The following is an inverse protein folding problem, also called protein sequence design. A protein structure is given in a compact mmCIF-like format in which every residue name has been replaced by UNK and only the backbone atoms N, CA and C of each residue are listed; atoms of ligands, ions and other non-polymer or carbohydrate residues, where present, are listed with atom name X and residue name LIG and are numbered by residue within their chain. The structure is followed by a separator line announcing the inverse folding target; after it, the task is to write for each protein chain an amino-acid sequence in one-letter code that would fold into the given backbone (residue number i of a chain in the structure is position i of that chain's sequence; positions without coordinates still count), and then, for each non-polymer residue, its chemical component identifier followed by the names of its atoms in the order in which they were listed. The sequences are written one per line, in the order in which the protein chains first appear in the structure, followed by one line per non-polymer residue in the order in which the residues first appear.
data_IF_635619038168
#
_entry.id   IF_635619038168
#
_cell.length_a   1.000
_cell.length_b   1.000
_cell.length_c   1.000
_cell.angle_alpha   90.00
_cell.angle_beta   90.00
_cell.angle_gamma   90.00
#
_symmetry.space_group_name_H-M   'P 1'
#
loop_
_entity.id
_entity.type
_entity.pdbx_description
1 polymer ?
#
# COMPACT_ATOMS: atom_id res chain seq x y z
N UNK A 1 2.01 -2.57 3.48
CA UNK A 1 2.55 -3.76 2.20
C UNK A 1 1.57 -4.81 3.95
N UNK A 2 1.31 -6.08 3.58
CA UNK A 2 0.60 -6.82 4.17
C UNK A 2 1.29 -7.10 5.79
N UNK A 3 2.86 -6.66 5.76
CA UNK A 3 3.04 -6.95 7.22
C UNK A 3 2.46 -5.61 7.93
N UNK A 4 2.78 -4.63 7.61
CA UNK A 4 2.71 -3.06 8.29
C UNK A 4 0.96 -3.25 8.84
N UNK A 5 0.12 -3.84 7.98
CA UNK A 5 -1.31 -4.23 8.24
C UNK A 5 -1.66 -4.79 9.25
N UNK A 6 -1.06 -6.36 9.33
CA UNK A 6 -0.96 -7.03 10.19
C UNK A 6 -0.03 -6.76 11.64
N UNK A 7 0.80 -5.77 11.78
CA UNK A 7 1.46 -5.16 12.57
C UNK A 7 0.27 -4.44 13.17
N UNK A 8 -0.22 -3.70 12.08
CA UNK A 8 -1.28 -2.54 12.81
C UNK A 8 -2.45 -3.41 13.46
N UNK A 9 -3.02 -4.24 13.60
CA UNK A 9 -3.32 -5.29 14.25
C UNK A 9 -3.37 -5.37 15.69
N UNK A 10 -2.06 -6.23 15.20
CA UNK A 10 -1.10 -6.69 16.25
C UNK A 10 -0.89 -5.33 17.48
N UNK A 11 -1.07 -4.50 16.89
CA UNK A 11 -0.86 -3.30 18.33
C UNK A 11 -2.41 -3.27 18.90
N UNK A 12 -3.27 -2.97 17.77
CA UNK A 12 -4.74 -3.24 18.30
C UNK A 12 -5.13 -3.92 19.23
N UNK A 13 -4.93 -5.11 18.89
CA UNK A 13 -4.82 -6.16 19.82
C UNK A 13 -4.55 -5.87 21.20
N UNK A 14 -3.14 -5.60 20.92
CA UNK A 14 -2.18 -5.48 22.73
C UNK A 14 -3.27 -4.39 23.81
N UNK A 15 -3.69 -3.70 23.10
CA UNK A 15 -4.64 -2.59 23.64
C UNK A 15 -5.43 -1.58 22.31
N UNK A 16 -6.73 -2.69 22.94
CA UNK A 16 -7.62 -2.75 21.99
C UNK A 16 -9.19 -1.41 22.51
N UNK A 17 -9.11 -0.42 21.47
CA UNK A 17 -10.00 0.46 21.67
C UNK A 17 -11.52 0.35 21.67
N UNK A 18 -12.31 1.09 22.30
CA UNK A 18 -13.42 1.07 22.34
C UNK A 18 -14.54 1.65 20.92
N UNK A 19 -15.37 0.94 20.06
CA UNK A 19 -15.72 1.79 19.17
C UNK A 19 -14.77 2.67 18.38
N UNK A 20 -13.44 2.62 18.05
CA UNK A 20 -12.57 3.44 17.08
C UNK A 20 -12.94 2.84 15.88
N UNK A 21 -12.44 3.82 14.58
CA UNK A 21 -12.73 3.80 13.78
C UNK A 21 -11.60 4.59 12.88
N UNK A 22 -10.63 3.68 12.36
CA UNK A 22 -9.28 4.17 11.60
C UNK A 22 -9.10 3.83 10.35
N UNK A 23 -8.65 5.22 9.59
CA UNK A 23 -8.03 4.76 8.34
C UNK A 23 -7.21 4.38 7.98
N UNK A 24 -6.66 3.33 7.39
CA UNK A 24 -5.53 2.40 7.63
C UNK A 24 -5.20 2.61 5.80
N UNK A 25 -3.83 2.65 5.74
CA UNK A 25 -3.24 2.55 4.11
C UNK A 25 -1.48 2.92 4.05
N UNK A 26 -0.67 2.73 2.98
CA UNK A 26 0.50 3.77 3.17
C UNK A 26 0.62 4.90 3.27
N UNK A 27 -0.65 6.24 3.50
CA UNK A 27 -0.36 7.19 3.71
C UNK A 27 0.69 7.72 2.54
N UNK A 28 1.16 9.25 3.06
CA UNK A 28 2.37 9.79 2.32
C UNK A 28 3.62 9.10 1.82
N UNK A 29 3.68 8.15 2.73
CA UNK A 29 4.82 7.60 2.72
C UNK A 29 5.07 5.88 2.00
N UNK A 30 3.87 5.02 1.31
CA UNK A 30 4.17 4.25 0.50
C UNK A 30 2.85 4.56 -0.24
N UNK A 31 2.40 5.16 -1.23
CA UNK A 31 1.72 5.85 -2.19
C UNK A 31 2.45 5.75 -3.82
N UNK A 32 1.38 5.90 -4.93
CA UNK A 32 2.03 5.81 -6.19
C UNK A 32 0.59 6.45 -7.08
N UNK A 33 0.97 6.37 -8.24
CA UNK A 33 -0.35 6.92 -9.40
C UNK A 33 0.23 5.49 -10.38
N UNK A 34 -1.07 4.79 -11.29
CA UNK A 34 -0.46 3.97 -11.96
C UNK A 34 0.61 4.09 -13.49
N UNK A 35 0.86 5.18 -13.20
CA UNK A 35 2.61 5.33 -14.28
C UNK A 35 3.54 4.83 -13.34
N UNK A 36 3.92 5.65 -12.67
CA UNK A 36 4.82 5.54 -11.22
C UNK A 36 4.86 3.72 -11.23
N UNK A 37 3.43 3.18 -10.79
CA UNK A 37 3.07 1.71 -10.47
C UNK A 37 3.70 0.71 -11.97
N UNK A 38 3.33 1.36 -12.95
CA UNK A 38 3.78 0.34 -14.44
C UNK A 38 5.54 0.78 -14.45
N UNK A 39 5.92 1.74 -14.08
CA UNK A 39 7.40 2.26 -14.21
C UNK A 39 8.09 1.10 -13.71
N UNK A 40 7.67 1.43 -11.87
CA UNK A 40 8.25 0.17 -11.32
C UNK A 40 8.26 -0.88 -11.50
N UNK A 41 6.91 -1.73 -12.06
CA UNK A 41 6.98 -2.76 -12.46
C UNK A 41 8.12 -3.35 -13.98
N UNK A 42 7.99 -2.00 -14.42
CA UNK A 42 8.83 -2.54 -16.23
C UNK A 42 10.72 -2.35 -15.40
N UNK A 43 10.80 -1.75 -14.29
CA UNK A 43 12.19 -1.64 -13.34
C UNK A 43 12.17 -2.96 -13.13
N UNK A 44 11.94 -3.24 -12.32
CA UNK A 44 11.62 -4.37 -11.37
C UNK A 44 12.05 -6.22 -12.50
N UNK A 45 11.24 -5.88 -13.32
CA UNK A 45 10.92 -6.80 -14.03
C UNK A 45 11.83 -7.05 -15.15
N UNK A 46 12.81 -5.99 -15.82
CA UNK A 46 13.11 -5.69 -17.05
C UNK A 46 12.31 -5.91 -18.31
N UNK A 47 10.82 -6.00 -18.21
CA UNK A 47 10.34 -6.15 -19.22
C UNK A 47 9.48 -4.72 -19.24
N UNK A 48 9.10 -4.81 -20.41
CA UNK A 48 7.94 -3.57 -21.33
C UNK A 48 6.25 -4.58 -20.54
N UNK A 49 5.51 -3.43 -19.66
CA UNK A 49 4.40 -4.05 -20.04
C UNK A 49 3.57 -3.38 -21.13
N UNK A 50 2.81 -4.16 -21.68
CA UNK A 50 2.15 -3.79 -22.49
C UNK A 50 0.33 -3.32 -22.22
N UNK A 51 0.24 -2.18 -22.27
CA UNK A 51 -0.74 -0.87 -21.97
C UNK A 51 -1.05 -0.07 -22.72
N UNK A 52 -2.78 0.15 -22.60
CA UNK A 52 -3.27 1.07 -23.60
C UNK A 52 -4.37 2.23 -22.47
N UNK A 53 -3.90 3.39 -22.50
CA UNK A 53 -5.13 4.45 -21.95
C UNK A 53 -6.44 4.29 -22.55
N UNK A 54 -7.23 4.38 -21.69
CA UNK A 54 -8.98 4.75 -22.10
C UNK A 54 -9.34 6.16 -21.27
N UNK A 55 -9.50 6.23 -22.53
CA UNK A 55 -10.36 7.98 -22.03
C UNK A 55 -11.72 7.64 -21.12
N UNK A 56 -12.11 6.63 -21.38
CA UNK A 56 -13.42 6.14 -20.23
C UNK A 56 -12.95 6.32 -18.79
N UNK A 57 -13.17 6.88 -17.57
CA UNK A 57 -12.45 6.53 -16.51
C UNK A 57 -13.89 5.77 -15.79
N UNK A 58 -13.71 4.86 -14.73
CA UNK A 58 -14.43 4.21 -14.78
C UNK A 58 -15.40 5.03 -13.54
N UNK A 59 -16.69 4.41 -13.30
CA UNK A 59 -17.51 5.40 -12.69
C UNK A 59 -17.89 4.93 -11.31
N UNK A 60 -17.47 6.21 -10.50
CA UNK A 60 -17.21 6.08 -9.26
C UNK A 60 -15.78 5.95 -8.17
N UNK A 61 -14.49 5.74 -9.59
CA UNK A 61 -13.56 5.96 -9.15
C UNK A 61 -12.88 7.55 -8.29
N UNK A 62 -11.88 6.99 -7.38
CA UNK A 62 -11.36 8.27 -6.79
C UNK A 62 -10.33 8.30 -7.58
N UNK A 63 -9.69 9.61 -8.12
CA UNK A 63 -8.32 10.15 -8.81
C UNK A 63 -7.18 9.72 -7.59
N UNK A 64 -7.77 10.31 -6.68
CA UNK A 64 -6.55 9.85 -5.49
C UNK A 64 -7.10 9.17 -4.42
N UNK A 65 -6.78 8.54 -3.94
CA UNK A 65 -6.88 8.28 -2.23
C UNK A 65 -5.74 7.98 -1.63
N UNK A 66 -5.29 9.03 -0.39
CA UNK A 66 -4.52 8.89 0.34
C UNK A 66 -4.62 8.81 1.94
N UNK A 67 -4.31 7.59 2.78
CA UNK A 67 -5.31 7.67 3.73
C UNK A 67 -4.99 8.55 4.48
N UNK A 68 -5.01 9.25 5.47
CA UNK A 68 -4.25 9.66 6.75
C UNK A 68 -4.61 8.73 7.99
N UNK A 69 -3.53 8.30 8.74
CA UNK A 69 -3.43 7.39 9.27
C UNK A 69 -2.85 8.32 10.73
N UNK A 70 -2.67 9.27 11.04
CA UNK A 70 -2.37 10.04 12.39
C UNK A 70 -3.29 9.22 13.62
N UNK A 71 -4.65 9.61 13.34
CA UNK A 71 -5.39 9.08 14.99
C UNK A 71 -4.85 7.78 15.15
N UNK A 72 -4.33 6.62 14.14
CA UNK A 72 -3.94 5.58 14.47
C UNK A 72 -2.84 5.39 15.23
N UNK A 73 -1.66 5.96 14.63
CA UNK A 73 -0.51 6.43 15.03
C UNK A 73 -0.21 7.50 16.55
N UNK A 74 -1.30 8.37 16.63
CA UNK A 74 -1.04 8.99 18.00
C UNK A 74 -2.20 7.97 18.95
N UNK A 75 -2.47 6.94 18.69
CA UNK A 75 -3.78 5.71 19.53
C UNK A 75 -2.24 4.72 19.71
N UNK A 76 -1.26 3.99 19.02
CA UNK A 76 -0.40 3.18 19.03
C UNK A 76 0.98 3.88 18.25
N UNK A 77 1.64 4.69 18.97
CA UNK A 77 2.92 5.38 19.00
C UNK A 77 3.65 4.41 18.68
N UNK A 78 3.74 2.79 19.16
CA UNK A 78 5.26 1.60 18.92
C UNK A 78 4.63 1.54 17.38
N UNK A 79 3.62 1.79 16.61
CA UNK A 79 3.39 1.48 15.14
C UNK A 79 4.03 2.23 14.23
N UNK A 80 4.91 1.90 13.31
CA UNK A 80 5.72 2.41 12.15
C UNK A 80 5.50 1.38 10.84
N UNK A 81 5.83 2.14 10.04
CA UNK A 81 5.44 1.49 8.68
C UNK A 81 7.11 0.51 8.47
N UNK A 82 7.34 -0.58 8.21
CA UNK A 82 8.09 -1.55 7.90
C UNK A 82 8.72 -1.29 6.42
N UNK A 83 8.02 -1.19 5.92
CA UNK A 83 7.95 -1.34 4.18
C UNK A 83 7.83 -0.17 3.49
N UNK A 84 8.64 -0.01 2.53
CA UNK A 84 8.37 1.07 1.70
C UNK A 84 7.80 0.72 -0.06
N UNK A 85 7.52 1.74 -0.70
CA UNK A 85 6.61 1.43 -2.52
C UNK A 85 7.97 0.47 -2.68
N UNK A 86 8.95 0.48 -2.90
CA UNK A 86 9.85 -0.36 -3.47
C UNK A 86 10.10 -1.78 -3.20
N UNK A 87 10.26 -1.87 -2.18
CA UNK A 87 10.25 -2.99 -1.14
C UNK A 87 9.06 -3.85 -1.37
N UNK A 88 8.09 -3.13 -1.49
CA UNK A 88 6.64 -4.01 -1.36
C UNK A 88 6.44 -4.87 -2.58
N UNK A 89 7.36 -3.84 -3.80
CA UNK A 89 6.61 -4.32 -5.19
C UNK A 89 7.44 -5.34 -5.44
N UNK A 90 9.00 -5.23 -4.97
CA UNK A 90 9.69 -6.23 -5.20
C UNK A 90 9.21 -7.49 -4.43
N UNK A 91 9.22 -7.59 -3.05
CA UNK A 91 8.52 -9.20 -2.49
C UNK A 91 7.26 -9.21 -3.21
N UNK A 92 6.24 -8.71 -3.90
CA UNK A 92 5.35 -9.23 -4.88
C UNK A 92 5.69 -9.99 -5.85
N UNK A 93 7.05 -9.02 -6.69
CA UNK A 93 7.99 -10.36 -7.96
C UNK A 93 8.31 -10.92 -7.44
N UNK A 94 8.93 -11.17 -6.43
CA UNK A 94 10.01 -12.17 -5.99
C UNK A 94 8.45 -13.29 -5.78
N UNK A 95 7.64 -13.50 -4.69
CA UNK A 95 6.72 -13.99 -4.61
C UNK A 95 5.99 -14.73 -5.50
N UNK A 96 5.42 -13.89 -6.40
CA UNK A 96 4.98 -14.46 -7.76
C UNK A 96 6.34 -15.41 -8.55
N UNK A 97 7.34 -14.73 -8.83
CA UNK A 97 8.20 -15.46 -9.62
C UNK A 97 8.21 -16.89 -8.90
N UNK A 98 8.31 -17.18 -8.24
CA UNK A 98 8.82 -18.43 -6.88
C UNK A 98 7.66 -19.19 -7.11
N UNK A 99 6.16 -18.87 -7.92
CA UNK A 99 4.64 -19.98 -8.14
C UNK A 99 5.08 -20.23 -9.66
N UNK A 100 6.10 -20.41 -10.02
CA UNK A 100 6.44 -20.92 -11.63
C UNK A 100 7.73 -21.72 -11.08
#
# INVERSE_FOLDING_TARGET
HSYDLVNALYHFYQNPGVAKVYNMGGSRHSNCSMLEAIQLCEEITGNKLDWKYAEQNRIGDHIWWISDVRKFQNDYPDWEYKYDLKKLFEEIHEGLAQRI
#
